data_IF_096738363786
#
_entry.id   IF_096738363786
#
_cell.length_a   1.000
_cell.length_b   1.000
_cell.length_c   1.000
_cell.angle_alpha   90.00
_cell.angle_beta   90.00
_cell.angle_gamma   90.00
#
_symmetry.space_group_name_H-M   'P 1'
#
loop_
_entity.id
_entity.type
_entity.pdbx_description
1 polymer ?
#
# COMPACT_ATOMS: atom_id res chain seq x y z
N UNK A 1 -1.23 10.14 -3.43
CA UNK A 1 -2.09 9.23 -3.18
C UNK A 1 -2.32 8.93 -4.78
N UNK A 2 -2.82 7.87 -5.53
CA UNK A 2 -3.25 7.75 -6.93
C UNK A 2 -4.56 6.49 -7.02
N UNK A 3 -5.12 6.53 -7.76
CA UNK A 3 -6.39 5.71 -8.06
C UNK A 3 -5.92 4.46 -9.09
N UNK A 4 -5.92 3.38 -9.07
CA UNK A 4 -5.82 2.48 -10.47
C UNK A 4 -6.92 1.87 -10.45
N UNK A 5 -7.74 1.64 -11.60
CA UNK A 5 -9.02 1.31 -12.21
C UNK A 5 -8.42 -0.26 -12.08
N UNK A 6 -9.90 -1.07 -11.87
CA UNK A 6 -9.97 -2.59 -11.86
C UNK A 6 -9.52 -3.11 -13.52
N UNK A 7 -8.62 -4.42 -13.60
CA UNK A 7 -8.10 -4.36 -14.67
C UNK A 7 -10.02 -5.08 -15.46
N UNK A 8 -9.39 -5.49 -16.59
CA UNK A 8 -10.27 -6.40 -17.59
C UNK A 8 -10.27 -7.71 -16.90
N UNK A 9 -11.94 -8.34 -16.99
CA UNK A 9 -12.62 -9.50 -16.92
C UNK A 9 -11.76 -10.70 -17.20
N UNK A 10 -10.53 -11.84 -16.63
CA UNK A 10 -9.88 -12.15 -17.17
C UNK A 10 -8.27 -11.83 -17.48
N UNK A 11 -8.55 -10.84 -16.90
CA UNK A 11 -6.51 -9.94 -17.39
C UNK A 11 -6.04 -10.27 -15.82
N UNK A 12 -6.22 -10.56 -14.78
CA UNK A 12 -5.22 -10.36 -13.98
C UNK A 12 -4.26 -12.09 -13.67
N UNK A 13 -3.04 -10.94 -13.48
CA UNK A 13 -1.90 -11.59 -13.36
C UNK A 13 -1.77 -12.31 -12.39
N UNK A 14 -1.13 -13.25 -12.46
CA UNK A 14 -0.96 -14.40 -11.16
C UNK A 14 -0.21 -13.97 -9.87
N UNK A 15 0.19 -13.23 -10.17
CA UNK A 15 1.17 -12.23 -9.34
C UNK A 15 0.32 -11.40 -8.31
N UNK A 16 -0.83 -10.77 -8.62
CA UNK A 16 -1.89 -10.42 -8.12
C UNK A 16 -2.76 -11.39 -7.28
N UNK A 17 -3.02 -12.50 -7.59
CA UNK A 17 -3.38 -13.18 -7.18
C UNK A 17 -4.02 -13.30 -5.87
N UNK A 18 -2.93 -13.29 -5.25
CA UNK A 18 -2.60 -13.57 -3.55
C UNK A 18 -3.40 -12.01 -2.70
N UNK A 19 -3.28 -10.95 -3.64
CA UNK A 19 -3.08 -9.71 -3.20
C UNK A 19 -4.39 -9.34 -3.61
N UNK A 20 -4.78 -9.68 -4.30
CA UNK A 20 -6.64 -9.41 -4.76
C UNK A 20 -7.44 -10.03 -3.80
N UNK A 21 -7.17 -11.60 -3.75
CA UNK A 21 -8.21 -12.36 -2.98
C UNK A 21 -8.15 -11.46 -1.38
N UNK A 22 -7.20 -11.89 -1.11
CA UNK A 22 -7.00 -10.58 0.85
C UNK A 22 -7.86 -9.13 0.18
N UNK A 23 -7.30 -8.58 -0.43
CA UNK A 23 -8.00 -7.17 -0.91
C UNK A 23 -9.41 -7.14 -0.76
N UNK A 24 -10.28 -8.44 -1.47
CA UNK A 24 -11.27 -8.49 -2.22
C UNK A 24 -12.31 -8.53 -0.62
N UNK A 25 -11.87 -9.60 0.43
CA UNK A 25 -12.20 -9.58 1.78
C UNK A 25 -12.28 -8.57 2.81
N UNK A 26 -12.00 -7.68 2.05
CA UNK A 26 -11.42 -6.01 3.26
C UNK A 26 -12.64 -5.47 2.63
N UNK A 27 -12.70 -4.43 3.78
CA UNK A 27 -14.07 -3.11 3.86
C UNK A 27 -13.26 -2.57 2.87
N UNK A 28 -14.18 -1.20 2.36
CA UNK A 28 -13.73 -0.18 1.95
C UNK A 28 -13.18 0.64 2.63
N UNK A 29 -12.18 1.20 2.28
CA UNK A 29 -11.01 2.06 2.93
C UNK A 29 -10.22 1.54 4.23
N UNK A 30 -10.43 0.06 3.85
CA UNK A 30 -9.13 -0.58 4.87
C UNK A 30 -8.20 -0.82 3.82
N UNK A 31 -6.83 -0.26 4.99
CA UNK A 31 -5.34 -0.59 3.97
C UNK A 31 -4.71 -1.39 4.17
N UNK A 32 -3.76 -1.97 3.69
CA UNK A 32 -2.51 -2.91 3.90
C UNK A 32 -1.31 -2.28 3.14
N UNK A 33 -0.24 -2.62 4.02
CA UNK A 33 0.88 -2.81 3.15
C UNK A 33 0.89 -4.01 1.99
N UNK A 34 1.98 -3.71 0.70
CA UNK A 34 2.10 -4.62 0.10
C UNK A 34 3.33 -5.31 0.50
N UNK A 35 3.87 -4.86 1.40
CA UNK A 35 5.38 -5.00 1.06
C UNK A 35 5.54 -6.61 1.20
N UNK A 36 4.59 -7.15 2.12
CA UNK A 36 4.63 -8.81 2.23
C UNK A 36 4.56 -9.54 0.98
N UNK A 37 3.51 -9.14 -0.37
CA UNK A 37 3.26 -9.81 -1.44
C UNK A 37 4.07 -9.22 -2.39
N UNK A 38 5.28 -8.68 -1.94
CA UNK A 38 6.60 -7.99 -3.06
C UNK A 38 7.12 -9.12 -3.28
N UNK A 39 7.35 -9.77 -4.80
CA UNK A 39 8.72 -10.43 -4.60
C UNK A 39 10.15 -9.78 -4.50
N UNK A 40 10.66 -11.31 -4.20
CA UNK A 40 12.31 -10.94 -3.68
C UNK A 40 13.34 -10.22 -4.13
N UNK A 41 13.01 -10.70 -5.80
CA UNK A 41 13.67 -9.99 -6.78
C UNK A 41 13.14 -8.91 -7.27
N UNK A 42 14.79 -7.81 -7.49
CA UNK A 42 14.78 -6.22 -7.58
C UNK A 42 13.75 -6.01 -8.49
N UNK A 43 13.98 -6.39 -10.02
CA UNK A 43 13.44 -6.33 -11.46
C UNK A 43 11.88 -6.66 -11.11
N UNK A 44 11.25 -7.60 -10.67
CA UNK A 44 10.10 -8.14 -10.27
C UNK A 44 9.91 -7.58 -9.53
N UNK A 45 10.06 -7.32 -8.37
CA UNK A 45 9.20 -6.25 -7.50
C UNK A 45 8.83 -4.88 -7.90
N UNK A 46 10.23 -4.17 -8.92
CA UNK A 46 10.00 -3.05 -9.65
C UNK A 46 8.31 -3.19 -10.43
N UNK A 47 8.71 -4.16 -11.25
CA UNK A 47 7.06 -4.15 -12.38
C UNK A 47 6.31 -4.84 -11.79
N UNK A 48 6.08 -5.43 -10.38
CA UNK A 48 4.97 -5.40 -9.78
C UNK A 48 4.31 -4.50 -9.42
N UNK A 49 5.02 -3.78 -8.71
CA UNK A 49 4.43 -2.14 -8.52
C UNK A 49 4.53 -1.17 -9.41
N UNK A 50 4.62 -1.15 -10.51
CA UNK A 50 4.39 -0.44 -11.52
C UNK A 50 3.47 -1.18 -12.18
N UNK A 51 3.26 -2.25 -12.43
CA UNK A 51 1.96 -3.02 -13.04
C UNK A 51 0.74 -3.33 -12.31
N UNK A 52 1.02 -2.81 -10.75
CA UNK A 52 -0.53 -3.35 -10.14
C UNK A 52 -1.65 -3.05 -10.65
N UNK A 53 -2.29 -4.31 -10.49
CA UNK A 53 -4.06 -4.78 -11.48
C UNK A 53 -4.23 -5.41 -10.44
N UNK A 54 -5.39 -5.22 -10.21
CA UNK A 54 -6.62 -5.89 -9.25
C UNK A 54 -7.80 -5.88 -9.93
N UNK A 55 -8.70 -6.44 -9.65
CA UNK A 55 -10.39 -6.80 -10.08
C UNK A 55 -10.81 -6.01 -9.90
N UNK A 56 -10.59 -4.78 -9.03
CA UNK A 56 -11.45 -3.79 -8.49
C UNK A 56 -10.88 -2.51 -8.40
N UNK A 57 -11.31 -1.52 -8.60
CA UNK A 57 -10.76 -0.57 -8.03
C UNK A 57 -9.81 -0.06 -6.94
N UNK A 58 -9.02 0.47 -7.03
CA UNK A 58 -8.08 0.64 -5.62
C UNK A 58 -7.68 2.10 -5.45
N UNK A 59 -7.52 2.39 -4.33
CA UNK A 59 -6.35 3.68 -4.07
C UNK A 59 -5.13 3.13 -3.55
N UNK A 60 -4.52 3.77 -3.57
CA UNK A 60 -2.58 3.26 -3.19
C UNK A 60 -1.91 4.92 -2.82
N UNK A 61 -1.40 4.64 -1.63
CA UNK A 61 -0.66 5.65 -1.09
C UNK A 61 1.01 4.92 -0.72
N UNK A 62 1.36 6.42 -1.30
CA UNK A 62 3.10 5.92 -1.84
C UNK A 62 3.31 6.82 -0.52
N UNK A 63 4.43 6.38 0.39
CA UNK A 63 5.04 7.14 1.23
C UNK A 63 6.83 6.68 0.94
N UNK A 64 7.25 7.86 0.73
CA UNK A 64 8.97 7.90 0.84
C UNK A 64 9.20 8.70 1.68
N UNK A 65 10.25 7.68 2.35
CA UNK A 65 10.84 7.67 3.22
C UNK A 65 12.41 7.76 2.87
N UNK A 66 12.46 9.52 2.90
CA UNK A 66 13.82 10.05 2.78
C UNK A 66 14.93 9.12 3.01
N UNK A 67 15.59 8.91 1.63
CA UNK A 67 17.07 8.21 1.27
C UNK A 67 16.58 6.25 1.68
N UNK A 68 17.40 5.54 0.96
CA UNK A 68 17.90 4.00 1.51
C UNK A 68 17.05 3.21 2.29
N UNK A 69 15.70 3.77 2.81
CA UNK A 69 14.56 2.73 2.98
C UNK A 69 13.64 2.09 2.59
N UNK A 70 13.75 2.59 1.06
CA UNK A 70 12.58 1.79 0.32
C UNK A 70 11.65 3.09 0.30
N UNK A 71 10.25 2.35 -0.44
CA UNK A 71 9.08 3.18 0.01
C UNK A 71 7.98 2.23 0.10
N UNK A 72 7.01 2.88 0.93
CA UNK A 72 6.45 1.98 1.74
C UNK A 72 4.89 2.49 0.61
N UNK A 73 3.98 1.48 0.13
CA UNK A 73 3.04 1.42 -0.68
C UNK A 73 1.53 0.88 0.05
N UNK A 74 0.83 1.29 0.60
CA UNK A 74 -0.09 0.99 1.25
C UNK A 74 -1.69 0.81 -0.16
N UNK A 75 -2.22 -0.01 0.20
CA UNK A 75 -3.34 -0.06 -0.74
C UNK A 75 -4.57 -0.46 -0.12
N UNK A 76 -6.23 0.17 -0.57
CA UNK A 76 -7.00 -0.50 -0.26
C UNK A 76 -8.50 -0.47 -1.31
N UNK A 77 -9.46 -1.01 -0.79
CA UNK A 77 -10.24 -1.27 -1.92
C UNK A 77 -11.22 0.51 -1.84
N UNK A 78 -11.33 0.93 -3.21
CA UNK A 78 -12.53 1.93 -3.22
C UNK A 78 -13.77 1.12 -4.08
N UNK A 79 -14.86 2.29 -3.86
CA UNK A 79 -16.04 2.18 -4.74
C UNK A 79 -15.99 2.19 -6.00
N UNK A 80 -16.73 1.28 -6.92
CA UNK A 80 -16.25 1.73 -8.49
C UNK A 80 -16.95 2.67 -8.91
N UNK A 81 -18.05 3.53 -8.28
CA UNK A 81 -18.76 4.74 -8.40
C UNK A 81 -18.10 5.43 -7.19
N UNK A 82 -17.84 6.86 -7.57
CA UNK A 82 -17.63 8.02 -6.72
C UNK A 82 -19.18 8.73 -6.38
N UNK A 83 -19.39 7.52 -5.23
CA UNK A 83 -20.73 8.21 -4.84
C UNK A 83 -20.00 9.90 -3.86
N UNK A 84 -20.93 10.48 -4.18
CA UNK A 84 -20.29 11.64 -2.94
C UNK A 84 -21.00 11.57 -1.84
N UNK A 85 -20.97 10.91 -1.20
CA UNK A 85 -21.32 10.54 0.55
C UNK A 85 -20.27 10.64 1.43
N UNK A 86 -20.73 11.66 1.95
CA UNK A 86 -20.12 12.06 3.29
C UNK A 86 -19.59 10.85 4.41
N UNK A 87 -19.96 9.68 4.61
CA UNK A 87 -19.13 8.98 4.63
C UNK A 87 -18.18 7.95 4.25
N UNK A 88 -17.67 8.24 2.72
CA UNK A 88 -16.88 7.45 2.39
C UNK A 88 -15.37 8.46 2.56
N UNK A 89 -15.86 10.04 2.52
CA UNK A 89 -15.12 10.75 2.32
C UNK A 89 -14.45 10.58 3.82
N UNK A 90 -15.89 10.71 4.94
CA UNK A 90 -14.82 10.21 6.52
C UNK A 90 -14.02 9.08 6.36
N UNK A 91 -14.50 7.97 6.10
CA UNK A 91 -13.93 6.90 6.31
C UNK A 91 -12.18 6.49 5.65
N UNK A 92 -12.27 7.28 4.36
CA UNK A 92 -10.95 7.71 3.52
C UNK A 92 -10.02 8.93 4.49
N UNK A 93 -10.77 9.98 4.67
CA UNK A 93 -10.09 10.48 5.63
C UNK A 93 -9.31 10.07 7.04
N UNK A 94 -9.93 8.83 7.73
CA UNK A 94 -10.05 8.41 9.21
C UNK A 94 -8.70 7.12 8.36
N UNK A 95 -8.90 6.52 7.48
CA UNK A 95 -7.90 5.76 7.02
C UNK A 95 -6.33 6.59 6.59
N UNK A 96 -6.54 7.67 6.50
CA UNK A 96 -5.00 8.10 5.74
C UNK A 96 -4.35 8.73 7.16
N UNK A 97 -5.38 9.24 8.35
CA UNK A 97 -4.93 9.07 9.53
C UNK A 97 -4.10 8.17 10.11
N UNK A 98 -5.14 7.62 10.38
CA UNK A 98 -4.30 5.75 10.61
C UNK A 98 -2.94 5.12 10.20
N UNK A 99 -3.21 5.87 8.52
CA UNK A 99 -1.84 5.25 7.96
C UNK A 99 -0.69 6.20 8.17
N UNK A 100 -0.98 7.39 8.69
CA UNK A 100 -0.17 8.35 9.16
C UNK A 100 0.54 8.39 10.66
N UNK A 101 -0.46 7.81 11.38
CA UNK A 101 0.24 7.24 13.06
C UNK A 101 0.71 6.14 12.87
N UNK A 102 0.76 5.77 12.14
CA UNK A 102 1.45 4.29 11.73
C UNK A 102 2.86 4.60 11.11
N UNK A 103 2.66 5.22 10.35
CA UNK A 103 4.24 5.75 9.95
C UNK A 103 5.02 6.25 10.55
N UNK A 104 6.62 5.46 10.68
CA UNK A 104 7.76 5.95 11.51
C UNK A 104 8.26 7.68 11.41
N UNK A 105 7.81 7.74 12.71
CA UNK A 105 7.92 9.25 12.70
C UNK A 105 9.24 8.90 13.36
N UNK A 106 10.15 9.87 12.82
CA UNK A 106 11.78 10.05 12.81
C UNK A 106 11.98 11.73 13.20
N UNK A 107 12.09 11.75 14.51
CA UNK A 107 12.33 13.28 14.36
C UNK A 107 13.84 14.02 14.26
N UNK A 108 14.87 12.71 14.48
CA UNK A 108 16.39 13.26 13.70
C UNK A 108 16.90 11.83 13.13
N UNK A 109 17.78 12.29 11.95
CA UNK A 109 18.77 11.72 11.65
C UNK A 109 19.31 10.07 12.02
N UNK A 110 19.68 10.89 13.64
CA UNK A 110 20.05 10.17 14.23
C UNK A 110 19.20 8.62 15.21
N UNK A 111 18.25 9.41 15.19
CA UNK A 111 16.94 8.35 15.46
C UNK A 111 16.84 6.91 14.26
N UNK A 112 16.65 7.58 13.11
CA UNK A 112 16.53 6.67 11.90
C UNK A 112 17.75 5.52 12.18
N UNK A 113 18.76 6.11 12.21
CA UNK A 113 20.35 5.61 12.40
C UNK A 113 20.02 4.14 13.52
N UNK A 114 19.60 5.19 14.57
CA UNK A 114 19.51 3.99 16.10
C UNK A 114 18.63 2.74 15.64
N UNK A 115 17.19 3.13 15.32
CA UNK A 115 16.15 2.19 14.91
C UNK A 115 17.42 0.80 13.80
N UNK A 116 18.04 1.20 12.82
CA UNK A 116 18.04 0.31 11.97
C UNK A 116 19.58 -0.15 12.28
N UNK A 117 20.26 0.21 12.86
CA UNK A 117 21.28 -0.33 13.47
C UNK A 117 20.67 -1.73 14.59
N UNK A 118 19.59 -1.21 15.27
CA UNK A 118 18.81 -2.87 16.42
C UNK A 118 17.85 -3.63 15.28
N UNK A 119 17.86 -3.26 14.20
CA UNK A 119 17.12 -4.48 13.32
C UNK A 119 17.94 -5.33 12.81
N UNK A 120 18.84 -4.92 12.60
CA UNK A 120 20.64 -5.94 11.99
C UNK A 120 21.24 -6.35 13.26
N UNK A 121 20.80 -5.90 14.62
CA UNK A 121 21.70 -7.04 15.39
C UNK A 121 20.66 -7.73 15.93
N UNK A 122 19.61 -8.16 15.69
CA UNK A 122 18.51 -8.94 16.07
C UNK A 122 18.02 -9.94 14.66
N UNK A 123 19.04 -9.97 13.95
CA UNK A 123 19.59 -11.39 12.92
C UNK A 123 20.15 -12.06 13.26
#
# INVERSE_FOLDING_TARGET
MYRISACGCNSLNENYIQLDNILFEKQFYEYIDIQPYLPNDVVKRYRFIKDLQLMFPIGVYRYHQGNYLGTINYVWRIPKIEVFDDEHETLKACMLTRIHEELPHYFTRQMRKNVLNKAIIIQ
#
